data_IF_642647386021
#
_entry.id   IF_642647386021
#
_cell.length_a   1.000
_cell.length_b   1.000
_cell.length_c   1.000
_cell.angle_alpha   90.00
_cell.angle_beta   90.00
_cell.angle_gamma   90.00
#
_symmetry.space_group_name_H-M   'P 1'
#
loop_
_entity.id
_entity.type
_entity.pdbx_description
1 polymer ?
#
# COMPACT_ATOMS: atom_id res chain seq x y z
N UNK A 1 -40.29 10.20 -50.28
CA UNK A 1 -39.34 11.37 -49.95
C UNK A 1 -39.21 10.31 -48.36
N UNK A 2 -38.73 10.07 -47.99
CA UNK A 2 -38.53 8.87 -46.74
C UNK A 2 -37.44 9.67 -45.58
N UNK A 3 -37.73 10.02 -44.51
CA UNK A 3 -36.77 10.30 -43.37
C UNK A 3 -36.20 9.50 -42.79
N UNK A 4 -35.10 9.09 -43.17
CA UNK A 4 -34.39 8.52 -42.30
C UNK A 4 -33.80 8.91 -40.65
N UNK A 5 -34.35 8.21 -40.05
CA UNK A 5 -34.39 8.74 -38.54
C UNK A 5 -32.75 7.84 -38.33
N UNK A 6 -31.74 8.29 -37.77
CA UNK A 6 -30.51 7.97 -37.29
C UNK A 6 -31.24 8.37 -35.54
N UNK A 7 -30.88 6.78 -34.97
CA UNK A 7 -30.53 6.81 -33.66
C UNK A 7 -29.18 7.59 -33.52
N UNK A 8 -29.40 8.11 -32.10
CA UNK A 8 -28.41 8.86 -31.71
C UNK A 8 -27.47 7.88 -30.84
N UNK A 9 -26.42 7.59 -31.05
CA UNK A 9 -26.08 6.65 -29.92
C UNK A 9 -25.60 7.21 -28.83
N UNK A 10 -26.18 7.37 -27.51
CA UNK A 10 -25.66 8.25 -26.51
C UNK A 10 -24.66 7.51 -25.91
N UNK A 11 -23.03 7.95 -26.21
CA UNK A 11 -22.65 7.10 -25.47
C UNK A 11 -22.50 7.83 -24.21
N UNK A 12 -22.18 6.44 -23.05
CA UNK A 12 -22.60 6.96 -21.29
C UNK A 12 -21.39 7.27 -21.20
N UNK A 13 -21.98 8.29 -20.07
CA UNK A 13 -21.30 9.32 -19.70
C UNK A 13 -19.89 8.56 -18.68
N UNK A 14 -18.78 8.48 -18.65
CA UNK A 14 -17.95 8.04 -17.63
C UNK A 14 -18.32 8.52 -16.38
N UNK A 15 -18.33 7.27 -15.36
CA UNK A 15 -18.22 7.47 -14.39
C UNK A 15 -17.95 8.48 -13.52
N UNK A 16 -18.62 9.46 -12.99
CA UNK A 16 -17.86 10.59 -12.43
C UNK A 16 -17.01 10.00 -11.00
N UNK A 17 -15.80 10.31 -11.12
CA UNK A 17 -14.87 9.82 -9.70
C UNK A 17 -15.47 10.89 -8.80
N UNK A 18 -15.72 10.52 -7.24
CA UNK A 18 -15.80 11.10 -6.29
C UNK A 18 -15.23 10.84 -5.22
N UNK A 19 -14.12 12.36 -4.49
CA UNK A 19 -13.19 12.01 -3.12
C UNK A 19 -13.99 12.08 -2.37
N UNK A 20 -13.86 11.83 -0.90
CA UNK A 20 -14.66 12.27 -0.18
C UNK A 20 -14.05 11.79 1.43
N UNK A 21 -14.31 12.50 2.79
CA UNK A 21 -13.51 12.11 3.82
C UNK A 21 -14.32 11.23 4.66
N UNK A 22 -13.75 10.44 4.89
CA UNK A 22 -13.96 9.52 5.80
C UNK A 22 -13.70 9.96 7.02
N UNK A 23 -12.04 10.09 7.41
CA UNK A 23 -11.40 10.78 8.74
C UNK A 23 -11.00 12.06 8.41
N UNK A 24 -10.29 12.51 9.23
CA UNK A 24 -9.12 13.43 9.52
C UNK A 24 -8.29 13.65 10.25
N UNK A 25 -7.21 14.97 10.22
CA UNK A 25 -6.37 14.35 11.47
C UNK A 25 -5.61 13.39 12.11
N UNK A 26 -5.36 12.45 10.78
CA UNK A 26 -4.84 11.14 11.10
C UNK A 26 -3.23 11.61 10.91
N UNK A 27 -2.38 11.18 12.34
CA UNK A 27 -0.93 11.25 12.48
C UNK A 27 -0.50 10.09 11.30
N UNK A 28 -0.48 10.73 10.04
CA UNK A 28 -0.03 9.27 8.75
C UNK A 28 1.16 9.91 8.52
N UNK A 29 2.57 8.92 8.32
CA UNK A 29 3.53 9.08 7.65
C UNK A 29 3.26 8.28 6.43
N UNK A 30 4.35 8.74 5.42
CA UNK A 30 4.36 8.72 4.17
C UNK A 30 4.88 7.02 4.01
N UNK A 31 3.92 6.55 3.15
CA UNK A 31 4.89 5.05 3.14
C UNK A 31 3.78 4.04 3.97
N UNK A 32 3.09 4.42 4.85
CA UNK A 32 2.33 4.05 5.81
C UNK A 32 0.57 3.21 4.77
N UNK A 33 1.30 1.55 4.97
CA UNK A 33 -0.17 1.88 3.75
C UNK A 33 -1.36 1.08 4.78
N UNK A 34 -2.63 1.00 3.99
CA UNK A 34 -3.80 0.86 4.79
C UNK A 34 -4.44 -0.50 4.29
N UNK A 35 -4.93 -1.45 5.72
CA UNK A 35 -5.83 -2.35 5.92
C UNK A 35 -7.21 -2.11 5.55
N UNK A 36 -8.27 -3.11 4.77
CA UNK A 36 -9.49 -2.95 5.02
C UNK A 36 -9.84 -4.47 6.02
N UNK A 37 -10.92 -4.14 6.88
CA UNK A 37 -11.41 -5.22 7.37
C UNK A 37 -13.06 -5.01 7.46
N UNK A 38 -13.72 -6.07 7.73
CA UNK A 38 -14.71 -6.26 6.86
C UNK A 38 -16.30 -4.97 6.93
N UNK A 39 -15.86 -4.17 7.74
CA UNK A 39 -16.57 -3.01 8.12
C UNK A 39 -15.28 -1.41 8.10
N UNK A 40 -14.31 -1.77 8.37
CA UNK A 40 -13.94 -0.45 8.82
C UNK A 40 -12.56 -0.48 8.18
N UNK A 41 -11.50 0.43 8.22
CA UNK A 41 -10.16 0.73 7.68
C UNK A 41 -9.28 0.48 8.98
N UNK A 42 -8.25 0.43 8.76
CA UNK A 42 -7.07 -0.16 9.78
C UNK A 42 -5.86 0.69 9.12
N UNK A 43 -5.85 1.88 10.04
CA UNK A 43 -5.14 3.00 9.76
C UNK A 43 -3.84 2.86 10.61
N UNK A 44 -2.41 2.36 10.31
CA UNK A 44 -1.17 2.89 10.98
C UNK A 44 -0.81 4.63 10.82
N UNK A 45 -0.68 4.57 12.07
CA UNK A 45 0.09 6.23 12.41
C UNK A 45 1.57 6.23 12.68
N UNK A 46 2.30 7.68 12.40
CA UNK A 46 3.39 7.38 13.02
C UNK A 46 4.06 7.69 14.40
N UNK A 47 2.69 7.75 15.45
CA UNK A 47 3.19 7.61 16.95
C UNK A 47 2.79 6.23 17.28
N UNK A 48 2.73 4.94 16.16
CA UNK A 48 2.61 3.81 16.73
C UNK A 48 1.62 3.45 16.56
N UNK A 49 0.13 4.13 16.42
CA UNK A 49 -1.12 3.78 16.46
C UNK A 49 -1.58 2.69 15.75
N UNK A 50 -2.30 1.93 15.97
CA UNK A 50 -3.12 1.05 14.62
C UNK A 50 -4.26 1.47 14.95
N UNK A 51 -5.08 2.30 14.11
CA UNK A 51 -6.61 2.78 14.57
C UNK A 51 -7.34 1.77 13.52
N UNK A 52 -8.65 1.66 14.20
CA UNK A 52 -9.86 1.27 13.43
C UNK A 52 -10.65 2.49 13.07
N UNK A 53 -10.98 2.61 11.79
CA UNK A 53 -11.85 4.03 11.68
C UNK A 53 -12.66 3.00 10.57
N UNK A 54 -14.10 3.52 11.44
CA UNK A 54 -15.22 2.74 10.59
C UNK A 54 -15.78 3.94 9.50
N UNK A 55 -16.58 3.45 8.49
CA UNK A 55 -16.79 4.45 7.36
C UNK A 55 -17.95 6.01 7.77
N UNK A 56 -18.52 5.97 9.12
CA UNK A 56 -18.84 7.10 9.66
C UNK A 56 -17.87 7.98 10.48
N UNK A 57 -16.26 7.51 9.77
CA UNK A 57 -15.51 8.44 10.66
C UNK A 57 -14.94 8.53 12.19
N UNK A 58 -15.58 6.89 12.51
CA UNK A 58 -15.12 7.10 14.27
C UNK A 58 -14.04 6.37 14.43
N UNK A 59 -12.60 6.88 15.19
CA UNK A 59 -11.75 6.18 15.28
C UNK A 59 -11.30 5.42 16.74
N UNK A 60 -11.15 4.32 16.96
CA UNK A 60 -10.52 3.82 17.94
C UNK A 60 -9.08 2.73 18.00
N UNK A 61 -8.01 3.27 18.79
CA UNK A 61 -6.82 2.26 19.09
C UNK A 61 -6.71 0.99 19.23
N UNK A 62 -6.47 0.36 18.21
CA UNK A 62 -6.22 -1.17 18.96
C UNK A 62 -5.14 -1.45 19.34
N UNK A 63 -3.96 -0.97 19.28
CA UNK A 63 -2.64 -0.98 19.85
C UNK A 63 -1.82 0.35 19.79
N UNK A 64 -0.90 0.63 20.56
CA UNK A 64 0.06 1.23 20.08
C UNK A 64 1.73 0.43 19.82
N UNK A 65 1.87 0.63 19.07
CA UNK A 65 3.29 -0.50 18.79
C UNK A 65 4.55 0.61 19.31
N UNK A 66 4.29 1.66 19.37
CA UNK A 66 5.59 2.52 19.80
C UNK A 66 5.94 2.26 21.64
N UNK A 67 4.78 2.08 21.98
CA UNK A 67 4.54 2.55 23.34
C UNK A 67 4.88 1.23 24.19
N UNK A 68 4.73 -0.05 23.10
CA UNK A 68 5.17 -1.25 23.29
C UNK A 68 6.22 -1.53 23.23
N UNK A 69 6.93 -0.21 22.89
CA UNK A 69 8.51 -0.31 22.57
C UNK A 69 8.65 -1.17 21.20
N UNK A 70 8.07 -1.10 19.99
CA UNK A 70 8.00 -2.44 18.81
C UNK A 70 8.35 -1.56 17.77
N UNK A 71 7.75 -0.41 17.41
CA UNK A 71 8.25 0.65 16.52
C UNK A 71 6.96 1.56 15.76
N UNK A 72 7.43 1.72 14.66
CA UNK A 72 6.49 2.74 13.86
C UNK A 72 5.76 1.55 12.60
N UNK A 73 4.75 1.76 12.64
CA UNK A 73 4.53 0.37 11.50
C UNK A 73 4.18 1.25 10.29
N UNK A 74 4.40 0.29 9.16
CA UNK A 74 4.65 0.66 7.66
C UNK A 74 3.33 0.54 7.33
N UNK A 75 3.90 -1.44 6.42
CA UNK A 75 2.83 -2.33 6.27
C UNK A 75 1.95 -2.91 6.82
N UNK A 76 0.97 -2.82 5.98
CA UNK A 76 -0.80 -3.47 6.96
C UNK A 76 -0.98 -4.59 6.11
N UNK A 77 -1.63 -5.81 6.49
CA UNK A 77 -2.73 -6.49 5.66
C UNK A 77 -3.37 -7.12 6.66
N UNK A 78 -4.88 -7.80 6.31
CA UNK A 78 -5.61 -8.49 7.46
C UNK A 78 -5.51 -9.73 6.85
N UNK A 79 -5.62 -10.95 8.06
CA UNK A 79 -5.31 -12.15 7.85
C UNK A 79 -6.46 -12.50 8.89
N UNK A 80 -7.39 -13.10 8.28
CA UNK A 80 -8.40 -14.33 9.24
C UNK A 80 -8.80 -13.21 10.52
N UNK A 81 -9.01 -12.34 10.48
CA UNK A 81 -9.29 -11.11 11.77
C UNK A 81 -7.70 -10.02 12.33
N UNK A 82 -6.85 -11.10 12.52
CA UNK A 82 -5.79 -10.51 12.98
C UNK A 82 -5.16 -9.71 12.02
N UNK A 83 -3.95 -8.47 12.44
CA UNK A 83 -3.15 -7.49 11.34
C UNK A 83 -2.03 -8.27 11.51
N UNK A 84 -1.73 -8.05 10.60
CA UNK A 84 0.27 -8.68 9.95
C UNK A 84 0.53 -6.92 9.69
N UNK A 85 1.88 -7.05 10.19
CA UNK A 85 2.28 -5.47 10.21
C UNK A 85 3.68 -5.39 10.38
N UNK A 86 4.44 -4.64 9.17
CA UNK A 86 6.04 -4.50 9.26
C UNK A 86 6.00 -2.95 10.38
N UNK A 87 7.18 -3.28 11.09
CA UNK A 87 7.48 -2.32 12.01
C UNK A 87 9.25 -2.29 11.93
N UNK A 88 9.44 -0.62 12.57
CA UNK A 88 10.48 -0.31 12.37
C UNK A 88 10.87 0.59 13.51
N UNK A 89 11.92 0.12 14.07
CA UNK A 89 11.93 0.68 15.84
C UNK A 89 12.87 1.18 15.96
N UNK A 90 13.27 1.81 17.36
CA UNK A 90 14.49 2.32 17.96
C UNK A 90 15.58 1.61 17.80
N UNK A 91 16.72 1.59 17.32
CA UNK A 91 18.26 0.75 17.61
C UNK A 91 17.59 -0.65 16.70
N UNK A 92 18.15 -0.45 15.04
CA UNK A 92 17.46 -1.10 14.27
C UNK A 92 16.88 -1.92 14.84
N UNK A 93 15.64 -1.88 15.01
CA UNK A 93 14.85 -3.28 15.34
C UNK A 93 13.90 -3.54 14.76
N UNK A 94 13.57 -4.30 13.68
CA UNK A 94 12.89 -4.32 12.69
C UNK A 94 11.90 -5.65 12.80
N UNK A 95 10.56 -5.65 12.71
CA UNK A 95 9.84 -6.73 12.93
C UNK A 95 8.30 -7.44 11.81
N UNK A 96 7.95 -8.45 11.71
CA UNK A 96 7.02 -8.51 11.04
C UNK A 96 5.95 -9.13 12.60
N UNK A 97 4.87 -8.43 12.52
CA UNK A 97 4.04 -9.14 13.99
C UNK A 97 2.86 -9.17 13.42
N UNK A 98 2.17 -10.10 14.38
CA UNK A 98 0.50 -10.23 14.36
C UNK A 98 0.22 -9.59 15.67
N UNK A 99 -1.18 -9.07 15.07
CA UNK A 99 -1.84 -8.00 15.80
C UNK A 99 -3.21 -8.77 16.33
N UNK A 100 -3.85 -8.69 16.81
CA UNK A 100 -4.73 -9.58 17.54
C UNK A 100 -6.25 -8.49 17.71
N UNK A 101 -7.55 -8.83 17.47
CA UNK A 101 -8.58 -7.98 17.75
C UNK A 101 -8.48 -7.52 18.60
N UNK A 102 -8.10 -7.98 20.10
CA UNK A 102 -8.44 -7.49 21.44
C UNK A 102 -6.66 -6.60 21.63
N UNK A 103 -5.97 -6.19 21.03
CA UNK A 103 -4.55 -5.87 20.80
C UNK A 103 -3.31 -6.47 21.07
N UNK A 104 -3.61 -7.59 21.55
CA UNK A 104 -2.69 -8.30 21.36
C UNK A 104 -1.10 -8.38 20.32
N UNK A 105 -0.29 -8.35 20.92
CA UNK A 105 0.86 -8.37 19.68
C UNK A 105 1.73 -9.49 19.86
N UNK A 106 2.09 -10.33 18.69
CA UNK A 106 2.98 -11.55 18.43
C UNK A 106 4.08 -11.15 17.74
N UNK A 107 5.20 -10.76 17.86
CA UNK A 107 6.58 -11.49 16.85
C UNK A 107 6.48 -13.03 15.95
N UNK A 108 6.13 -12.25 14.38
CA UNK A 108 6.18 -13.24 13.72
C UNK A 108 7.46 -13.47 13.22
N UNK A 109 8.40 -12.83 13.07
CA UNK A 109 9.75 -12.68 12.61
C UNK A 109 10.65 -11.70 13.02
N UNK A 110 11.71 -11.72 13.54
CA UNK A 110 12.70 -10.68 13.24
C UNK A 110 13.56 -10.10 12.41
N UNK A 111 13.03 -9.10 11.55
CA UNK A 111 13.69 -8.43 10.24
C UNK A 111 14.74 -7.94 10.87
N UNK A 112 15.54 -7.86 11.21
CA UNK A 112 16.74 -6.41 12.14
C UNK A 112 17.64 -6.71 11.17
N UNK A 113 18.36 -8.22 10.79
CA UNK A 113 19.70 -8.72 10.38
C UNK A 113 19.13 -8.47 8.62
N UNK A 114 18.32 -8.08 8.23
CA UNK A 114 17.89 -8.31 6.75
C UNK A 114 17.90 -6.67 6.33
N UNK A 115 16.97 -6.09 7.50
CA UNK A 115 16.61 -4.22 6.70
C UNK A 115 17.82 -3.64 7.61
N UNK A 116 18.61 -4.61 8.10
CA UNK A 116 19.87 -3.79 8.39
C UNK A 116 19.79 -2.36 9.42
N UNK A 117 20.49 -1.47 9.90
CA UNK A 117 20.92 -0.36 10.36
C UNK A 117 19.98 0.69 9.79
N UNK A 118 20.18 1.05 8.78
CA UNK A 118 19.88 2.57 7.87
C UNK A 118 18.34 1.52 7.05
N UNK A 119 17.89 0.51 7.38
CA UNK A 119 17.15 0.14 6.59
C UNK A 119 15.85 0.32 7.30
N UNK A 120 14.56 -1.09 6.65
CA UNK A 120 13.27 -1.03 7.18
C UNK A 120 12.43 -1.81 6.26
N UNK A 121 11.58 -2.54 6.84
CA UNK A 121 10.24 -3.25 6.36
C UNK A 121 9.73 -2.36 5.89
N UNK A 122 9.19 -2.52 4.78
CA UNK A 122 7.85 -1.41 4.42
C UNK A 122 6.85 -2.31 4.00
N UNK A 123 6.53 -2.52 2.53
CA UNK A 123 5.16 -3.31 2.70
C UNK A 123 5.17 -4.81 2.92
N UNK A 124 3.71 -4.96 3.47
CA UNK A 124 3.28 -6.39 3.37
C UNK A 124 1.81 -7.07 2.62
N UNK A 125 2.17 -7.89 2.14
CA UNK A 125 0.74 -9.10 1.50
C UNK A 125 0.86 -10.38 2.19
N UNK A 126 -0.46 -10.83 1.80
CA UNK A 126 -0.51 -12.50 1.71
C UNK A 126 -0.09 -13.44 0.65
N UNK A 127 0.55 -14.37 0.51
CA UNK A 127 0.32 -15.23 -0.50
C UNK A 127 0.50 -16.81 0.06
N UNK A 128 -0.86 -17.25 0.13
CA UNK A 128 -1.15 -18.48 0.35
C UNK A 128 -1.31 -18.12 1.46
N UNK A 129 0.23 -19.20 2.20
CA UNK A 129 0.10 -19.73 3.39
C UNK A 129 1.75 -18.93 3.73
N UNK A 130 1.64 -17.95 3.70
CA UNK A 130 3.05 -17.20 3.92
C UNK A 130 2.85 -15.63 3.67
N UNK A 131 3.80 -14.91 3.74
CA UNK A 131 3.78 -13.43 3.82
C UNK A 131 5.00 -12.81 3.29
N UNK A 132 4.73 -12.33 1.83
CA UNK A 132 5.74 -10.95 0.98
C UNK A 132 5.65 -9.90 2.08
N UNK A 133 7.04 -9.81 2.19
CA UNK A 133 7.31 -8.65 2.75
C UNK A 133 8.97 -7.61 1.62
N UNK A 134 8.62 -6.33 1.51
CA UNK A 134 9.69 -5.33 1.13
C UNK A 134 10.44 -5.00 1.86
N UNK A 135 11.81 -5.09 1.74
CA UNK A 135 13.11 -4.72 2.52
C UNK A 135 13.87 -3.89 1.72
N UNK A 136 14.30 -2.93 2.61
CA UNK A 136 15.14 -1.55 2.15
C UNK A 136 16.43 -1.89 2.71
N UNK A 137 17.63 -2.35 2.64
CA UNK A 137 18.53 -2.14 3.86
C UNK A 137 19.04 -1.13 3.85
N UNK A 138 18.85 0.19 3.65
CA UNK A 138 18.87 1.71 3.51
C UNK A 138 17.90 2.92 2.37
N UNK A 139 17.46 3.57 3.55
CA UNK A 139 16.74 4.13 2.99
C UNK A 139 17.61 5.28 1.78
N UNK A 140 18.62 5.43 1.73
CA UNK A 140 19.33 6.36 0.48
C UNK A 140 19.83 5.54 -0.19
N UNK A 141 19.43 4.45 -0.74
CA UNK A 141 19.90 3.18 -1.77
C UNK A 141 21.02 2.51 -1.37
N UNK A 142 20.61 1.33 -0.99
CA UNK A 142 21.58 -0.11 -0.63
C UNK A 142 20.43 -1.10 -1.53
N UNK A 143 20.86 -2.30 -0.89
CA UNK A 143 20.49 -3.47 -1.81
C UNK A 143 19.32 -3.78 -1.16
N UNK A 144 17.69 -4.01 -1.74
CA UNK A 144 16.66 -3.82 -1.78
C UNK A 144 16.06 -5.70 -2.20
N UNK A 145 15.38 -6.07 -1.37
CA UNK A 145 14.71 -7.42 -1.55
C UNK A 145 13.12 -7.36 -1.04
N UNK A 146 12.95 -8.89 -1.96
CA UNK A 146 11.32 -9.20 -1.78
C UNK A 146 11.96 -10.81 -0.73
N UNK A 147 11.08 -11.07 0.21
CA UNK A 147 11.05 -11.87 0.81
C UNK A 147 9.89 -12.31 1.37
N UNK A 148 9.66 -14.09 1.25
CA UNK A 148 8.74 -14.59 1.88
C UNK A 148 8.90 -15.07 3.39
N UNK A 149 7.98 -14.91 4.35
CA UNK A 149 7.74 -15.08 5.65
C UNK A 149 6.95 -16.44 6.11
N UNK A 150 7.42 -16.97 6.29
CA UNK A 150 5.87 -18.24 6.46
C UNK A 150 5.55 -18.19 8.20
N UNK A 151 4.07 -19.07 8.26
CA UNK A 151 3.83 -18.85 9.22
C UNK A 151 4.36 -18.94 10.68
N UNK A 152 5.59 -19.64 10.72
CA UNK A 152 6.25 -20.00 11.54
C UNK A 152 7.77 -18.97 11.70
N UNK A 153 7.74 -18.02 11.16
CA UNK A 153 8.51 -16.74 11.10
C UNK A 153 9.69 -17.42 9.99
N UNK A 154 9.70 -18.37 9.31
CA UNK A 154 10.81 -18.64 8.36
C UNK A 154 11.36 -18.05 7.01
N UNK A 155 12.33 -17.06 6.99
CA UNK A 155 12.69 -16.30 5.99
C UNK A 155 13.37 -16.99 4.89
N UNK A 156 12.83 -16.75 3.81
CA UNK A 156 13.20 -16.91 2.22
C UNK A 156 13.32 -15.78 1.60
N UNK A 157 14.79 -15.32 0.78
CA UNK A 157 14.51 -14.04 -0.66
C UNK A 157 13.94 -15.34 -1.79
N UNK A 158 13.31 -14.38 -2.23
CA UNK A 158 12.44 -14.37 -3.92
C UNK A 158 13.39 -13.87 -4.47
N UNK A 159 13.35 -12.07 -4.31
CA UNK A 159 13.72 -11.38 -5.55
C UNK A 159 14.29 -10.38 -5.02
N UNK A 160 15.94 -10.21 -6.00
CA UNK A 160 16.41 -8.94 -5.56
C UNK A 160 16.05 -7.95 -6.44
N UNK A 161 15.76 -6.38 -5.86
CA UNK A 161 14.91 -5.42 -6.26
C UNK A 161 15.89 -4.16 -6.09
N UNK A 162 17.09 -4.07 -5.87
CA UNK A 162 18.01 -3.17 -6.04
C UNK A 162 18.32 -2.56 -7.24
N UNK A 163 17.78 -3.33 -8.40
CA UNK A 163 18.08 -1.88 -9.79
C UNK A 163 16.92 -1.69 -10.28
N UNK A 164 16.21 -1.47 -9.46
CA UNK A 164 14.83 -0.63 -9.22
C UNK A 164 14.64 0.56 -8.24
N UNK A 165 15.40 0.36 -7.17
CA UNK A 165 15.71 1.53 -5.72
C UNK A 165 14.94 0.61 -4.84
N UNK A 166 14.50 1.42 -3.44
CA UNK A 166 14.21 1.09 -2.73
C UNK A 166 12.46 0.66 -2.52
N UNK A 167 11.68 -0.64 -2.23
CA UNK A 167 10.54 -1.17 -2.47
C UNK A 167 9.92 -1.08 -1.59
N UNK A 168 8.54 -0.43 -1.91
CA UNK A 168 7.26 -0.09 -0.53
C UNK A 168 6.51 -1.03 -0.69
N UNK A 169 4.81 -0.27 -0.92
CA UNK A 169 3.70 -1.41 -1.24
C UNK A 169 3.78 -2.19 -2.10
N UNK A 170 3.46 -3.64 -1.87
CA UNK A 170 3.16 -4.56 -2.87
C UNK A 170 1.74 -5.41 -2.96
N UNK A 171 1.19 -6.14 -4.33
CA UNK A 171 0.23 -6.55 -4.04
C UNK A 171 0.62 -7.58 -4.92
N UNK A 172 -0.28 -8.86 -4.15
CA UNK A 172 -0.64 -10.04 -5.42
C UNK A 172 -1.44 -10.11 -6.42
N UNK A 173 -0.99 -10.46 -8.01
CA UNK A 173 -1.96 -10.50 -8.80
C UNK A 173 -2.04 -11.78 -9.64
N UNK A 174 -2.78 -12.39 -10.08
CA UNK A 174 -2.79 -13.84 -10.92
C UNK A 174 -1.09 -14.36 -10.59
N UNK A 175 -0.90 -14.76 -9.39
CA UNK A 175 0.65 -15.57 -9.07
C UNK A 175 1.45 -14.97 -8.89
N UNK A 176 1.43 -13.54 -9.39
CA UNK A 176 2.52 -12.38 -9.98
C UNK A 176 2.64 -11.69 -8.46
N UNK A 177 4.04 -11.09 -8.04
CA UNK A 177 3.88 -9.63 -7.25
C UNK A 177 4.18 -8.81 -7.89
N UNK A 178 3.45 -7.57 -7.57
CA UNK A 178 3.80 -6.20 -8.08
C UNK A 178 4.25 -5.31 -6.91
N UNK A 179 5.46 -4.77 -7.23
CA UNK A 179 6.02 -3.98 -6.15
C UNK A 179 6.40 -2.27 -6.88
N UNK A 180 6.13 -1.63 -6.00
CA UNK A 180 6.13 0.19 -5.95
C UNK A 180 7.77 0.35 -5.59
N UNK A 181 8.36 1.29 -6.48
CA UNK A 181 10.01 1.51 -6.71
C UNK A 181 10.42 2.58 -6.52
N UNK A 182 11.14 2.66 -5.53
CA UNK A 182 11.82 4.71 -5.16
C UNK A 182 11.99 4.78 -6.31
N UNK A 183 12.78 4.24 -7.56
CA UNK A 183 13.06 4.79 -8.52
C UNK A 183 11.67 5.32 -9.82
N UNK A 184 10.73 4.60 -9.38
CA UNK A 184 9.21 5.34 -10.37
C UNK A 184 8.83 4.12 -10.78
N UNK A 185 9.33 2.82 -10.92
CA UNK A 185 8.62 1.96 -11.27
C UNK A 185 7.92 0.93 -10.50
N UNK A 186 6.73 0.41 -11.10
CA UNK A 186 6.03 -0.82 -10.74
C UNK A 186 6.59 -1.80 -11.77
N UNK A 187 6.81 -2.65 -10.38
CA UNK A 187 8.07 -4.09 -10.93
C UNK A 187 7.08 -5.23 -10.54
N UNK A 188 7.02 -6.64 -11.86
CA UNK A 188 6.52 -7.38 -11.51
C UNK A 188 7.76 -8.17 -10.93
N UNK A 189 7.53 -8.96 -10.56
CA UNK A 189 8.38 -10.39 -9.99
C UNK A 189 7.74 -11.58 -10.23
N UNK A 190 8.40 -12.60 -10.68
CA UNK A 190 8.05 -13.72 -11.38
C UNK A 190 8.85 -14.97 -11.17
N UNK A 191 9.09 -15.92 -10.22
CA UNK A 191 9.53 -16.74 -10.47
C UNK A 191 11.36 -16.44 -9.73
N UNK A 192 11.23 -15.42 -9.12
CA UNK A 192 12.26 -14.63 -8.44
C UNK A 192 12.65 -13.53 -9.21
N UNK A 193 12.55 -12.85 -10.89
CA UNK A 193 13.28 -12.26 -11.55
C UNK A 193 12.06 -10.99 -11.16
N UNK A 194 12.76 -9.74 -11.84
CA UNK A 194 11.98 -8.74 -11.28
C UNK A 194 11.78 -7.58 -12.45
N UNK A 195 10.99 -7.46 -13.27
CA UNK A 195 11.04 -6.79 -14.93
C UNK A 195 9.99 -5.36 -14.62
N UNK A 196 10.52 -4.48 -15.12
CA UNK A 196 9.34 -3.27 -15.08
C UNK A 196 7.91 -3.72 -15.90
N UNK A 197 6.98 -3.14 -15.43
CA UNK A 197 5.73 -3.02 -15.80
C UNK A 197 5.59 -1.96 -16.58
N UNK A 198 6.07 -0.80 -15.56
CA UNK A 198 6.03 0.86 -15.96
C UNK A 198 6.36 1.75 -15.16
N UNK A 199 7.39 2.68 -15.80
CA UNK A 199 7.69 3.84 -15.08
C UNK A 199 6.96 5.43 -15.12
N UNK A 200 6.79 4.92 -13.78
CA UNK A 200 5.68 5.82 -13.37
C UNK A 200 5.92 7.82 -13.75
N UNK A 201 7.72 7.48 -12.89
CA UNK A 201 8.43 8.81 -12.96
C UNK A 201 8.79 9.36 -14.56
N UNK A 202 9.07 8.45 -14.85
CA UNK A 202 9.24 9.00 -16.79
C UNK A 202 8.24 9.45 -17.27
N UNK A 203 6.79 9.07 -16.80
CA UNK A 203 5.66 9.67 -17.43
C UNK A 203 5.10 10.64 -17.03
N UNK A 204 6.09 11.09 -15.79
CA UNK A 204 5.44 12.40 -15.28
C UNK A 204 4.62 12.15 -14.11
N UNK A 205 3.99 10.69 -13.61
CA UNK A 205 3.08 10.38 -12.67
C UNK A 205 3.83 10.41 -11.29
N UNK A 206 5.26 10.66 -11.33
CA UNK A 206 6.13 10.42 -9.78
C UNK A 206 6.86 9.04 -9.57
N UNK A 207 6.94 9.24 -8.09
CA UNK A 207 7.54 8.39 -7.28
C UNK A 207 6.19 7.04 -6.70
N UNK A 208 5.59 5.90 -7.55
CA UNK A 208 4.50 5.03 -6.64
C UNK A 208 5.18 4.79 -4.99
N UNK A 209 4.39 4.91 -4.13
CA UNK A 209 4.07 4.79 -2.87
C UNK A 209 3.51 3.27 -2.51
N UNK A 210 2.32 2.83 -2.93
CA UNK A 210 1.08 1.84 -2.47
C UNK A 210 0.65 1.38 -3.84
N UNK A 211 0.63 0.24 -3.44
CA UNK A 211 0.01 -0.16 -4.88
C UNK A 211 -1.60 -1.27 -4.23
N UNK A 212 -2.74 -1.33 -5.17
CA UNK A 212 -3.99 -2.81 -5.13
C UNK A 212 -4.10 -3.00 -6.09
N UNK A 213 -5.16 -3.92 -6.45
CA UNK A 213 -5.61 -4.50 -7.79
C UNK A 213 -7.19 -3.54 -7.09
N UNK A 214 -7.50 -2.70 -8.09
CA UNK A 214 -9.23 -1.87 -8.55
C UNK A 214 -9.62 -2.48 -9.89
N UNK A 215 -10.93 -2.93 -9.78
CA UNK A 215 -10.99 -3.37 -10.71
C UNK A 215 -10.52 -4.23 -11.77
N UNK A 216 -9.89 -5.04 -11.52
CA UNK A 216 -8.60 -6.02 -12.17
C UNK A 216 -7.11 -5.46 -12.67
N UNK A 217 -7.39 -3.81 -12.46
CA UNK A 217 -5.56 -3.23 -12.80
C UNK A 217 -4.74 -2.87 -11.23
N UNK A 218 -3.86 -2.50 -11.75
CA UNK A 218 -2.81 -2.16 -10.84
C UNK A 218 -3.45 -0.34 -10.68
N UNK A 219 -3.86 -0.18 -9.07
CA UNK A 219 -3.67 1.32 -8.70
C UNK A 219 -2.94 1.32 -7.63
N UNK A 220 -2.06 2.51 -7.88
CA UNK A 220 -1.33 3.16 -7.39
C UNK A 220 -1.24 4.59 -6.60
N UNK A 221 -0.63 4.96 -5.75
CA UNK A 221 -0.81 6.44 -5.15
C UNK A 221 0.66 6.48 -5.65
N UNK A 222 0.97 8.17 -5.69
CA UNK A 222 2.33 8.15 -5.77
C UNK A 222 2.90 9.69 -5.25
N UNK A 223 4.07 9.75 -5.20
CA UNK A 223 4.33 11.29 -4.61
C UNK A 223 4.28 12.41 -4.94
N UNK A 224 3.98 12.57 -6.16
CA UNK A 224 3.27 13.77 -6.89
C UNK A 224 1.78 14.27 -6.41
N UNK A 225 1.04 13.61 -5.60
CA UNK A 225 -0.36 13.80 -5.26
C UNK A 225 -1.33 12.84 -6.05
N UNK A 226 -1.11 11.90 -6.48
CA UNK A 226 -2.06 11.40 -7.65
C UNK A 226 -2.36 10.03 -6.97
N UNK A 227 -3.45 9.42 -7.06
CA UNK A 227 -3.96 8.17 -7.02
C UNK A 227 -4.05 7.64 -8.89
N UNK A 228 -3.50 6.67 -9.60
CA UNK A 228 -3.41 6.45 -10.92
C UNK A 228 -3.61 4.69 -10.73
N UNK A 229 -4.18 4.37 -12.18
CA UNK A 229 -4.65 3.36 -12.97
C UNK A 229 -3.41 2.87 -13.67
N UNK A 230 -2.87 1.71 -13.87
CA UNK A 230 -1.98 1.11 -14.82
C UNK A 230 -2.58 -0.39 -15.63
N UNK A 231 -3.07 0.07 -16.46
CA UNK A 231 -3.19 -1.47 -17.54
C UNK A 231 -2.90 -2.38 -17.41
N UNK A 232 -2.81 -3.22 -18.24
CA UNK A 232 -2.32 -4.96 -18.57
C UNK A 232 -0.95 -3.91 -19.56
N UNK A 233 -0.94 -2.84 -20.66
CA UNK A 233 -0.35 -2.47 -21.09
C UNK A 233 0.88 -1.57 -20.65
N UNK A 234 0.40 -1.67 -19.48
CA UNK A 234 1.51 -0.32 -18.89
C UNK A 234 0.55 1.05 -19.38
N UNK A 235 -0.25 1.52 -19.75
CA UNK A 235 -1.31 2.82 -20.05
C UNK A 235 -1.14 3.42 -18.53
N UNK A 236 -1.30 4.37 -18.20
CA UNK A 236 -1.49 4.90 -17.18
C UNK A 236 -2.33 5.96 -17.46
N UNK A 237 -3.60 6.22 -16.38
CA UNK A 237 -4.61 7.05 -16.01
C UNK A 237 -4.61 7.62 -14.72
N UNK A 238 -5.10 8.77 -14.36
CA UNK A 238 -5.33 9.79 -13.51
C UNK A 238 -6.79 9.16 -13.03
N UNK A 239 -6.47 8.84 -11.51
CA UNK A 239 -8.03 8.54 -11.05
C UNK A 239 -8.38 9.52 -10.66
N UNK A 240 -7.46 10.01 -9.67
CA UNK A 240 -7.77 11.11 -8.60
C UNK A 240 -6.32 12.03 -8.50
N UNK A 241 -6.45 13.40 -8.55
CA UNK A 241 -5.66 14.17 -7.90
C UNK A 241 -5.73 15.10 -6.73
N UNK A 242 -5.29 14.71 -5.34
CA UNK A 242 -5.61 14.62 -4.19
C UNK A 242 -4.61 15.96 -3.64
N UNK A 243 -3.64 16.10 -4.45
CA UNK A 243 -2.64 17.70 -4.09
C UNK A 243 -3.57 18.62 -4.36
N UNK A 244 -4.41 18.73 -5.91
CA UNK A 244 -5.12 19.52 -6.47
C UNK A 244 -6.13 19.90 -5.56
N UNK A 245 -6.83 18.81 -4.88
CA UNK A 245 -8.19 18.66 -3.74
C UNK A 245 -7.59 19.17 -2.48
N UNK A 246 -6.61 19.59 -1.96
CA UNK A 246 -6.04 19.92 -0.94
C UNK A 246 -5.83 18.84 -0.02
N UNK A 247 -5.48 17.43 -0.49
CA UNK A 247 -5.52 16.48 0.64
C UNK A 247 -4.01 15.86 0.83
N UNK A 248 -3.52 16.62 -0.06
CA UNK A 248 -1.36 16.51 -0.20
C UNK A 248 -1.21 15.18 -0.65
N UNK A 249 -0.43 14.57 -0.10
CA UNK A 249 0.20 13.33 -1.01
C UNK A 249 -0.12 12.25 -0.74
N UNK A 250 -1.08 11.24 -1.37
CA UNK A 250 -1.35 9.83 -0.72
C UNK A 250 -0.68 9.02 -0.49
N UNK A 251 -0.77 8.09 0.26
CA UNK A 251 0.31 7.06 1.26
C UNK A 251 -0.19 5.81 0.79
N UNK A 252 -1.16 5.39 1.72
CA UNK A 252 -1.32 3.97 2.14
C UNK A 252 -2.58 3.85 0.90
N UNK A 253 -3.21 2.85 0.35
CA UNK A 253 -4.01 2.39 -0.70
C UNK A 253 -5.02 0.87 -0.48
N UNK A 254 -6.40 0.96 -0.27
CA UNK A 254 -6.37 -0.25 -0.22
C UNK A 254 -7.70 -0.40 -1.47
N UNK A 255 -8.65 -1.42 -1.48
CA UNK A 255 -9.71 -1.72 -2.23
C UNK A 255 -10.51 -2.02 -0.89
N UNK A 256 -11.74 -1.03 -1.51
CA UNK A 256 -13.04 -1.18 -0.41
C UNK A 256 -13.93 -1.69 -0.64
N UNK A 257 -14.70 -2.81 -1.45
CA UNK A 257 -15.48 -3.33 -1.88
C UNK A 257 -15.45 -2.77 -3.34
N UNK A 258 -16.15 -1.65 -3.94
CA UNK A 258 -16.09 -1.60 -4.98
C UNK A 258 -14.96 0.47 -5.14
N UNK A 259 -15.18 0.70 -4.42
CA UNK A 259 -14.64 1.80 -3.68
C UNK A 259 -12.56 1.78 -3.28
N UNK A 260 -12.23 2.66 -3.36
CA UNK A 260 -10.85 2.44 -2.82
C UNK A 260 -11.04 3.15 -1.31
N UNK A 261 -9.92 3.13 -0.38
CA UNK A 261 -9.81 4.21 0.82
C UNK A 261 -8.31 3.99 0.30
N UNK A 262 -7.94 5.63 0.89
CA UNK A 262 -6.58 6.52 0.90
C UNK A 262 -6.55 7.33 1.94
N UNK A 263 -5.07 6.90 2.35
CA UNK A 263 -4.61 7.95 3.66
C UNK A 263 -3.60 8.92 2.71
N UNK A 264 -3.56 9.74 3.24
CA UNK A 264 -3.04 10.87 3.16
C UNK A 264 -2.01 11.54 3.82
N UNK A 265 -0.30 12.09 3.64
CA UNK A 265 0.57 12.39 4.48
C UNK A 265 -0.32 14.09 4.99
N UNK A 266 -1.02 14.12 4.79
CA UNK A 266 -2.45 15.46 5.07
C UNK A 266 -3.28 15.13 6.13
N UNK A 267 -3.03 13.66 6.94
CA UNK A 267 -3.89 13.20 7.86
C UNK A 267 -5.61 12.70 7.64
N UNK A 268 -5.65 12.69 5.81
CA UNK A 268 -6.88 12.10 5.53
C UNK A 268 -7.20 11.12 5.49
N UNK A 269 -7.94 10.37 6.03
CA UNK A 269 -8.73 8.72 5.11
C UNK A 269 -9.99 9.26 4.42
N UNK A 270 -9.82 8.83 2.93
CA UNK A 270 -10.29 9.20 1.82
C UNK A 270 -11.19 8.33 1.14
N UNK A 271 -12.65 8.38 0.91
CA UNK A 271 -13.10 6.96 -0.25
C UNK A 271 -12.94 7.95 -1.31
N UNK A 272 -12.57 7.14 -2.55
CA UNK A 272 -12.67 7.28 -3.93
C UNK A 272 -13.62 6.44 -4.51
N UNK A 273 -14.93 7.14 -4.75
CA UNK A 273 -16.01 5.83 -5.42
C UNK A 273 -16.17 6.43 -6.94
N UNK A 274 -16.73 5.31 -7.67
CA UNK A 274 -16.75 5.73 -9.31
C UNK A 274 -18.07 4.90 -9.60
#
# INVERSE_FOLDING_TARGET
MALCCRSIDLVPASPMIQVSVIASKLNIYTLQSVAVSKDSVIVPTLDGQLLRVTLDGKSTSIVNLVQAELGVPFGIVEQEQDLIVTVSGYLPQHYLLRVKSDGKVETIADLTQRSGFYGAPFGVTLDQNSYLVTISTDVVESSSELIRVSRDGKISPIANLTKFGNPFGLVVQNQSIVVAQSYGQLVRVEKGEATAIVDLKAQGFGIPFDVTIWRDRLTATTNSGLVVQVDENGKVNTIADLAKAKYQIPSGIATFGKDLVVTTNGGFLLRISA
#
